data_IF_045244962548
#
_entry.id   IF_045244962548
#
_cell.length_a   1.000
_cell.length_b   1.000
_cell.length_c   1.000
_cell.angle_alpha   90.00
_cell.angle_beta   90.00
_cell.angle_gamma   90.00
#
_symmetry.space_group_name_H-M   'P 1'
#
loop_
_entity.id
_entity.type
_entity.pdbx_description
1 polymer ?
#
# COMPACT_ATOMS: atom_id res chain seq x y z
N UNK A 1 -4.77 -11.68 -12.17
CA UNK A 1 -4.56 -10.18 -12.35
C UNK A 1 -5.83 -9.37 -11.97
N UNK A 2 -7.18 -10.22 -12.86
CA UNK A 2 -8.38 -9.25 -12.26
C UNK A 2 -8.87 -8.86 -11.59
N UNK A 3 -8.87 -9.76 -10.12
CA UNK A 3 -9.33 -9.32 -8.93
C UNK A 3 -8.48 -8.53 -8.07
N UNK A 4 -6.96 -8.30 -8.60
CA UNK A 4 -6.05 -7.05 -8.09
C UNK A 4 -6.97 -5.59 -8.82
N UNK A 5 -6.76 -5.79 -9.96
CA UNK A 5 -7.43 -4.76 -11.05
C UNK A 5 -8.79 -3.88 -10.35
N UNK A 6 -9.85 -5.38 -10.13
CA UNK A 6 -11.35 -4.75 -9.50
C UNK A 6 -11.29 -4.81 -8.11
N UNK A 7 -10.34 -4.82 -7.28
CA UNK A 7 -10.33 -4.55 -5.64
C UNK A 7 -9.80 -2.90 -5.45
N UNK A 8 -9.12 -2.92 -6.72
CA UNK A 8 -8.09 -1.56 -6.72
C UNK A 8 -9.42 -0.74 -6.81
N UNK A 9 -9.88 -0.66 -8.36
CA UNK A 9 -11.24 0.26 -8.95
C UNK A 9 -12.24 0.60 -8.08
N UNK A 10 -12.51 -0.62 -7.31
CA UNK A 10 -14.03 0.00 -6.49
C UNK A 10 -13.56 0.34 -5.03
N UNK A 11 -12.45 -0.03 -4.93
CA UNK A 11 -11.71 1.05 -3.57
C UNK A 11 -11.45 2.33 -3.91
N UNK A 12 -10.55 2.58 -4.75
CA UNK A 12 -10.38 3.93 -5.76
C UNK A 12 -11.90 4.83 -5.86
N UNK A 13 -12.97 3.95 -6.88
CA UNK A 13 -13.88 4.53 -6.67
C UNK A 13 -14.78 5.27 -5.62
N UNK A 14 -15.15 3.78 -4.76
CA UNK A 14 -15.93 4.43 -3.10
C UNK A 14 -15.37 5.10 -2.28
N UNK A 15 -13.68 5.62 -2.61
CA UNK A 15 -13.29 6.76 -1.45
C UNK A 15 -13.70 7.82 -2.50
N UNK A 16 -13.50 7.73 -3.46
CA UNK A 16 -13.28 9.16 -4.48
C UNK A 16 -14.90 9.73 -3.76
N UNK A 17 -16.06 8.71 -4.19
CA UNK A 17 -17.63 8.82 -4.01
C UNK A 17 -17.57 9.67 -2.66
N UNK A 18 -16.37 9.04 -1.21
CA UNK A 18 -16.82 9.43 -0.11
C UNK A 18 -16.41 10.61 0.08
N UNK A 19 -14.83 11.11 -0.45
CA UNK A 19 -14.31 12.37 -1.02
C UNK A 19 -14.96 13.51 -1.31
N UNK A 20 -15.78 12.69 -2.53
CA UNK A 20 -16.42 14.42 -3.42
C UNK A 20 -17.69 14.33 -2.04
N UNK A 21 -18.40 13.87 -1.91
CA UNK A 21 -19.63 13.63 -0.82
C UNK A 21 -19.00 14.80 0.56
N UNK A 22 -17.63 14.45 0.86
CA UNK A 22 -17.09 15.23 2.13
C UNK A 22 -16.87 16.62 1.70
N UNK A 23 -16.27 16.79 0.13
CA UNK A 23 -16.07 17.78 -0.42
C UNK A 23 -17.33 18.83 -0.75
N UNK A 24 -18.37 18.13 -1.43
CA UNK A 24 -19.64 18.86 -2.05
C UNK A 24 -20.36 19.40 -0.37
N UNK A 25 -20.50 18.67 0.92
CA UNK A 25 -20.74 19.30 1.90
C UNK A 25 -20.22 20.04 2.57
N UNK A 26 -18.93 20.10 2.34
CA UNK A 26 -18.46 21.00 2.94
C UNK A 26 -18.43 22.51 1.98
N UNK A 27 -18.49 22.42 1.09
CA UNK A 27 -18.90 23.94 -0.16
C UNK A 27 -20.21 24.51 0.42
N UNK A 28 -21.19 23.27 0.61
CA UNK A 28 -22.21 23.87 1.36
C UNK A 28 -22.38 24.77 2.85
N UNK A 29 -21.23 24.53 3.39
CA UNK A 29 -21.28 25.72 4.53
C UNK A 29 -21.44 24.79 5.41
N UNK A 30 -21.76 23.17 5.44
CA UNK A 30 -21.67 22.31 6.60
C UNK A 30 -20.49 21.71 7.12
N UNK A 31 -20.26 22.08 8.70
CA UNK A 31 -18.54 21.45 8.92
C UNK A 31 -18.64 20.16 8.97
N UNK A 32 -19.38 18.83 8.57
CA UNK A 32 -19.35 17.19 8.84
C UNK A 32 -18.71 17.20 7.92
N UNK A 33 -18.44 18.18 6.68
CA UNK A 33 -17.53 17.51 5.81
C UNK A 33 -16.11 17.70 5.74
N UNK A 34 -16.02 18.52 6.15
CA UNK A 34 -14.32 19.00 6.98
C UNK A 34 -14.13 17.88 7.71
N UNK A 35 -14.54 17.19 8.36
CA UNK A 35 -14.32 15.90 9.36
C UNK A 35 -14.10 15.01 8.31
N UNK A 36 -15.11 14.62 7.61
CA UNK A 36 -14.78 13.31 6.39
C UNK A 36 -13.61 13.71 5.30
N UNK A 37 -13.20 14.99 4.86
CA UNK A 37 -12.21 15.03 4.62
C UNK A 37 -10.89 14.88 5.57
N UNK A 38 -11.27 15.35 6.24
CA UNK A 38 -9.69 14.92 7.52
C UNK A 38 -9.47 13.70 7.84
N UNK A 39 -10.63 12.73 7.97
CA UNK A 39 -10.70 11.34 8.54
C UNK A 39 -10.22 10.36 7.19
N UNK A 40 -10.60 10.79 6.20
CA UNK A 40 -10.05 10.92 4.78
C UNK A 40 -8.75 10.85 4.50
N UNK A 41 -8.01 11.84 4.78
CA UNK A 41 -6.85 12.56 4.92
C UNK A 41 -5.71 11.18 5.59
N UNK A 42 -6.37 11.19 6.70
CA UNK A 42 -5.33 10.57 7.64
C UNK A 42 -5.23 9.44 7.23
N UNK A 43 -6.02 8.53 6.41
CA UNK A 43 -6.30 6.86 6.07
C UNK A 43 -5.51 7.25 4.46
N UNK A 44 -5.45 8.22 4.08
CA UNK A 44 -4.49 8.27 2.30
C UNK A 44 -3.59 9.24 2.77
N UNK A 45 -2.73 8.80 3.87
CA UNK A 45 -0.70 9.12 4.17
C UNK A 45 -0.02 8.32 4.11
N UNK A 46 0.68 8.43 2.68
CA UNK A 46 1.79 7.86 2.24
C UNK A 46 2.85 7.02 3.43
N UNK A 47 2.84 8.06 4.73
CA UNK A 47 3.41 7.69 5.69
C UNK A 47 3.21 6.14 6.21
N UNK A 48 2.30 5.43 5.72
CA UNK A 48 1.90 4.22 6.53
C UNK A 48 2.30 2.85 5.68
N UNK A 49 3.02 3.48 4.09
CA UNK A 49 3.59 2.66 3.41
C UNK A 49 5.04 2.15 3.51
N UNK A 50 6.02 2.21 4.66
CA UNK A 50 7.12 2.20 5.34
C UNK A 50 6.70 1.35 6.14
N UNK A 51 5.75 1.54 7.47
CA UNK A 51 5.82 0.07 8.40
C UNK A 51 5.17 -0.73 7.71
N UNK A 52 3.97 -0.86 6.55
CA UNK A 52 3.77 -2.06 5.70
C UNK A 52 4.92 -3.21 5.03
N UNK A 53 5.89 -2.04 4.68
CA UNK A 53 6.91 -2.73 3.84
C UNK A 53 7.42 -3.55 4.90
N UNK A 54 7.85 -3.06 5.53
CA UNK A 54 8.55 -3.39 6.99
C UNK A 54 8.05 -4.77 7.29
N UNK A 55 7.05 -4.93 7.65
CA UNK A 55 6.21 -5.92 7.98
C UNK A 55 5.71 -7.12 6.95
N UNK A 56 5.77 -6.42 5.88
CA UNK A 56 6.10 -7.03 4.31
C UNK A 56 7.39 -8.06 4.28
N UNK A 57 7.87 -7.27 4.15
CA UNK A 57 9.38 -7.63 3.98
C UNK A 57 10.23 -8.67 5.03
N UNK A 58 9.48 -8.58 6.09
CA UNK A 58 10.05 -9.44 7.32
C UNK A 58 9.14 -10.80 6.99
N UNK A 59 7.69 -11.01 6.49
CA UNK A 59 6.77 -11.77 6.33
C UNK A 59 7.65 -12.20 4.73
N UNK A 60 8.34 -11.87 4.00
CA UNK A 60 8.64 -12.52 2.87
C UNK A 60 10.09 -13.09 3.32
N UNK A 61 10.37 -12.73 4.60
CA UNK A 61 11.94 -13.44 4.98
C UNK A 61 11.57 -14.73 5.40
N UNK A 62 10.70 -14.93 6.17
CA UNK A 62 10.68 -15.73 7.35
C UNK A 62 9.90 -16.85 5.97
N UNK A 63 9.09 -17.07 5.11
CA UNK A 63 8.78 -17.45 3.87
C UNK A 63 10.25 -17.94 3.58
N UNK A 64 11.53 -17.30 3.58
CA UNK A 64 12.80 -17.99 2.73
C UNK A 64 13.10 -18.65 3.43
N UNK A 65 12.76 -18.65 5.36
CA UNK A 65 13.90 -19.94 5.79
C UNK A 65 12.81 -20.79 6.08
N UNK A 66 11.42 -20.99 6.81
CA UNK A 66 10.24 -21.47 7.41
C UNK A 66 10.72 -22.72 6.47
N UNK A 67 10.07 -24.24 6.86
CA UNK A 67 9.49 -25.13 6.09
C UNK A 67 7.97 -24.95 5.05
N UNK A 68 7.83 -25.74 4.41
CA UNK A 68 6.79 -25.23 3.50
C UNK A 68 5.66 -25.09 3.88
N UNK A 69 5.10 -25.52 5.02
CA UNK A 69 3.89 -25.68 6.05
C UNK A 69 4.00 -24.43 6.29
N UNK A 70 5.05 -24.20 7.22
CA UNK A 70 4.66 -22.89 8.02
C UNK A 70 4.83 -21.45 6.99
N UNK A 71 5.50 -21.83 6.02
CA UNK A 71 5.82 -20.82 4.81
C UNK A 71 4.45 -20.24 4.52
N UNK A 72 3.95 -21.45 3.92
CA UNK A 72 2.41 -21.62 3.56
C UNK A 72 1.45 -20.77 4.60
N UNK A 73 1.41 -20.81 5.59
CA UNK A 73 0.59 -20.29 6.91
C UNK A 73 0.64 -18.63 6.48
N UNK A 74 2.38 -17.94 6.39
CA UNK A 74 2.87 -16.88 6.53
C UNK A 74 2.16 -15.95 5.25
N UNK A 75 2.19 -16.80 3.92
CA UNK A 75 1.87 -15.88 2.67
C UNK A 75 0.40 -15.97 3.37
N UNK A 76 -0.36 -17.23 3.47
CA UNK A 76 -1.88 -16.71 3.29
C UNK A 76 -2.31 -15.72 4.63
N UNK A 77 -1.70 -15.61 5.93
CA UNK A 77 -2.45 -15.28 6.61
C UNK A 77 -1.60 -13.43 7.13
N UNK A 78 -0.58 -13.39 6.88
CA UNK A 78 0.28 -12.11 6.57
C UNK A 78 0.52 -11.48 5.49
N UNK A 79 1.23 -11.86 4.76
CA UNK A 79 1.66 -11.49 3.35
C UNK A 79 0.47 -11.29 2.55
N UNK A 80 -0.03 -12.09 2.09
CA UNK A 80 -1.54 -11.74 1.38
C UNK A 80 -2.19 -10.31 2.01
N UNK A 81 -2.85 -11.05 3.23
CA UNK A 81 -3.61 -9.83 4.18
C UNK A 81 -2.52 -8.20 4.06
N UNK A 82 -1.22 -7.90 4.02
CA UNK A 82 -0.42 -6.74 4.02
C UNK A 82 -0.21 -6.58 2.28
N UNK A 83 0.11 -7.52 1.13
CA UNK A 83 -0.42 -7.08 0.09
C UNK A 83 -1.94 -6.32 -0.30
N UNK A 84 -2.78 -6.84 0.40
CA UNK A 84 -4.24 -6.63 0.11
C UNK A 84 -4.62 -4.99 0.38
N UNK A 85 -3.87 -5.38 1.71
CA UNK A 85 -3.87 -3.92 2.63
C UNK A 85 -3.06 -2.81 2.14
N UNK A 86 -1.95 -2.84 1.18
CA UNK A 86 -0.93 -2.00 0.86
C UNK A 86 -2.16 -1.87 -0.72
N UNK A 87 -2.38 -2.56 -1.63
CA UNK A 87 -3.58 -1.89 -2.71
C UNK A 87 -4.69 -1.49 -2.28
N UNK A 88 -4.80 -1.78 -1.12
CA UNK A 88 -6.55 -0.88 -0.86
C UNK A 88 -6.06 0.46 -0.15
N UNK A 89 -4.76 0.56 0.05
CA UNK A 89 -4.26 2.01 0.98
C UNK A 89 -3.85 3.11 -0.59
N UNK A 90 -3.39 2.32 -1.35
CA UNK A 90 -2.69 2.82 -2.56
C UNK A 90 -3.98 3.59 -3.33
N UNK A 91 -5.25 2.68 -3.52
CA UNK A 91 -6.44 3.03 -3.79
C UNK A 91 -6.92 3.91 -3.16
N UNK A 92 -6.80 4.07 -1.97
CA UNK A 92 -7.71 4.81 -1.35
C UNK A 92 -7.02 6.83 -1.50
N UNK A 93 -5.81 6.39 -1.71
CA UNK A 93 -5.18 7.54 -1.76
C UNK A 93 -5.45 7.82 -3.25
N UNK A 94 -5.22 6.99 -4.17
CA UNK A 94 -5.60 7.38 -5.20
C UNK A 94 -7.15 8.35 -5.67
N UNK A 95 -7.79 7.43 -4.92
CA UNK A 95 -9.88 7.86 -4.56
C UNK A 95 -9.74 9.13 -4.43
N UNK A 96 -8.99 9.30 -3.05
CA UNK A 96 -8.97 10.76 -2.94
C UNK A 96 -8.02 12.24 -3.64
N UNK A 97 -7.10 11.69 -4.07
CA UNK A 97 -6.91 12.97 -5.02
C UNK A 97 -7.18 13.06 -6.98
N UNK A 98 -8.08 11.80 -7.37
CA UNK A 98 -9.27 12.13 -7.96
C UNK A 98 -10.20 12.66 -8.22
N UNK A 99 -10.59 12.86 -6.48
CA UNK A 99 -12.16 13.45 -6.42
C UNK A 99 -11.72 15.20 -6.23
N UNK A 100 -10.22 14.95 -5.42
CA UNK A 100 -10.11 16.56 -5.67
C UNK A 100 -9.47 17.26 -6.27
N UNK A 101 -8.86 16.71 -7.43
CA UNK A 101 -8.66 16.81 -8.83
C UNK A 101 -9.86 17.72 -9.55
N UNK A 102 -11.01 16.76 -9.80
CA UNK A 102 -12.10 16.87 -10.36
C UNK A 102 -12.98 17.84 -9.09
N UNK A 103 -13.12 18.15 -8.10
CA UNK A 103 -13.43 19.41 -7.45
C UNK A 103 -12.10 21.02 -7.47
N UNK A 104 -11.48 20.55 -8.78
CA UNK A 104 -10.71 21.58 -8.86
C UNK A 104 -9.13 21.92 -8.70
N UNK A 105 -8.51 21.29 -7.85
CA UNK A 105 -7.52 21.60 -6.90
C UNK A 105 -6.56 20.62 -7.74
N UNK A 106 -6.07 21.04 -9.17
CA UNK A 106 -5.31 20.55 -10.01
C UNK A 106 -3.95 20.18 -9.78
N UNK A 107 -3.18 20.54 -8.98
CA UNK A 107 -2.07 20.92 -7.94
C UNK A 107 -1.63 19.24 -7.31
N UNK A 108 -2.52 18.98 -7.14
CA UNK A 108 -2.48 17.65 -6.22
C UNK A 108 -2.36 16.52 -6.45
N UNK A 109 -2.36 16.18 -8.06
CA UNK A 109 -1.82 15.08 -8.93
C UNK A 109 -0.25 14.80 -8.47
N UNK A 110 -0.01 15.73 -7.92
CA UNK A 110 1.61 15.48 -7.71
C UNK A 110 2.16 14.70 -6.58
N UNK A 111 1.21 14.87 -5.80
CA UNK A 111 1.23 13.72 -4.47
C UNK A 111 1.35 12.35 -4.91
N UNK A 112 1.12 12.07 -5.87
CA UNK A 112 1.59 10.51 -6.37
C UNK A 112 3.23 10.29 -7.21
N UNK A 113 3.99 11.64 -7.03
CA UNK A 113 5.32 11.26 -7.44
C UNK A 113 6.32 10.99 -6.03
N UNK A 114 5.22 10.87 -5.14
CA UNK A 114 6.24 10.63 -3.80
C UNK A 114 6.79 9.35 -3.76
N UNK A 115 8.30 9.49 -3.34
CA UNK A 115 9.01 8.28 -3.41
C UNK A 115 8.63 7.46 -2.75
N UNK A 116 8.04 7.11 -1.57
CA UNK A 116 7.42 6.00 -0.39
C UNK A 116 6.57 5.44 -1.37
N UNK A 117 5.81 5.89 -2.53
CA UNK A 117 5.20 4.90 -3.26
C UNK A 117 6.12 4.02 -3.91
N UNK A 118 7.15 4.09 -4.05
CA UNK A 118 8.30 3.05 -4.35
C UNK A 118 8.07 1.67 -4.14
N UNK A 119 7.86 1.98 -2.41
CA UNK A 119 7.30 0.37 -1.42
C UNK A 119 6.25 -0.09 -1.83
N UNK A 120 5.05 0.40 -2.53
CA UNK A 120 4.09 -0.37 -3.02
C UNK A 120 4.36 -1.35 -4.23
N UNK A 121 5.55 -0.76 -5.46
CA UNK A 121 5.78 -1.31 -6.53
C UNK A 121 6.64 -2.19 -6.16
N UNK A 122 7.55 -2.12 -4.66
CA UNK A 122 8.33 -3.02 -4.14
C UNK A 122 7.89 -4.25 -3.81
N UNK A 123 6.42 -3.91 -2.80
CA UNK A 123 5.95 -5.47 -1.91
C UNK A 123 5.41 -6.06 -3.09
N UNK A 124 4.04 -5.33 -4.35
CA UNK A 124 3.54 -5.83 -5.76
C UNK A 124 4.64 -6.96 -6.06
N UNK A 125 5.70 -6.05 -7.03
CA UNK A 125 6.88 -7.07 -7.59
C UNK A 125 7.11 -8.45 -6.61
N UNK A 126 7.88 -7.92 -5.42
CA UNK A 126 8.16 -8.92 -4.39
C UNK A 126 6.78 -10.20 -4.40
N UNK A 127 5.70 -9.95 -4.21
CA UNK A 127 4.52 -11.01 -4.18
C UNK A 127 4.07 -11.30 -5.43
N UNK A 128 4.32 -10.90 -6.80
CA UNK A 128 4.34 -11.78 -8.14
C UNK A 128 5.34 -12.28 -7.92
N UNK A 129 6.40 -12.58 -7.77
CA UNK A 129 7.97 -13.09 -8.25
C UNK A 129 8.07 -14.11 -6.79
N UNK A 130 7.06 -14.02 -5.62
CA UNK A 130 7.28 -14.90 -4.65
C UNK A 130 7.56 -16.28 -5.17
N UNK A 131 6.60 -17.16 -5.64
CA UNK A 131 6.63 -18.45 -6.28
C UNK A 131 7.73 -18.53 -6.71
N UNK A 132 8.22 -17.87 -7.43
CA UNK A 132 9.59 -18.37 -7.94
C UNK A 132 11.15 -18.35 -7.21
N UNK A 133 10.74 -17.35 -6.45
CA UNK A 133 11.47 -16.86 -5.56
C UNK A 133 12.18 -17.98 -4.48
N UNK A 134 10.84 -18.84 -4.16
CA UNK A 134 10.68 -19.94 -3.29
C UNK A 134 11.38 -21.27 -4.16
N UNK A 135 10.95 -21.17 -4.73
CA UNK A 135 11.45 -22.94 -5.82
C UNK A 135 12.72 -22.72 -6.09
N UNK A 136 13.70 -21.50 -6.15
CA UNK A 136 15.06 -21.79 -6.95
C UNK A 136 16.24 -21.05 -5.23
N UNK A 137 16.49 -22.17 -5.12
CA UNK A 137 17.64 -22.15 -3.90
C UNK A 137 18.26 -21.33 -3.35
N UNK A 138 19.39 -20.94 -5.27
CA UNK A 138 20.03 -19.26 -5.56
C UNK A 138 19.13 -18.07 -4.87
N UNK A 139 18.36 -18.39 -5.37
CA UNK A 139 17.16 -16.83 -5.42
C UNK A 139 16.51 -16.96 -3.91
N UNK A 140 16.45 -18.52 -3.28
CA UNK A 140 15.80 -18.34 -2.31
C UNK A 140 16.85 -17.37 -0.87
N UNK A 141 17.85 -17.93 -0.95
CA UNK A 141 18.94 -17.50 -0.31
C UNK A 141 19.42 -16.07 -0.71
N UNK A 142 19.58 -15.73 -1.77
CA UNK A 142 19.73 -13.99 -1.92
C UNK A 142 18.76 -13.33 -1.40
N UNK A 143 17.26 -13.65 -1.60
CA UNK A 143 16.67 -12.54 -1.49
C UNK A 143 15.78 -12.85 0.07
N UNK A 144 16.15 -13.60 0.73
CA UNK A 144 16.59 -14.00 2.07
C UNK A 144 17.23 -12.55 2.82
N UNK A 145 18.49 -12.45 2.23
CA UNK A 145 19.45 -11.57 2.65
C UNK A 145 18.49 -9.91 1.71
N UNK A 146 18.47 -10.45 0.88
CA UNK A 146 17.66 -8.52 0.26
C UNK A 146 16.31 -8.25 1.07
N UNK A 147 15.42 -9.03 1.49
CA UNK A 147 14.36 -8.82 2.43
C UNK A 147 14.65 -8.64 4.06
N UNK A 148 16.08 -9.04 4.59
CA UNK A 148 16.57 -8.85 5.45
C UNK A 148 17.13 -7.54 5.22
N UNK A 149 17.82 -7.36 4.25
CA UNK A 149 18.20 -5.49 4.26
C UNK A 149 17.18 -4.37 4.36
N UNK A 150 16.29 -4.85 3.10
CA UNK A 150 14.77 -4.46 3.08
C UNK A 150 13.97 -3.55 4.42
N UNK A 151 13.90 -4.43 5.43
CA UNK A 151 13.31 -4.95 6.54
C UNK A 151 13.78 -4.03 7.29
N UNK A 152 15.20 -4.13 7.71
CA UNK A 152 16.41 -3.30 8.06
C UNK A 152 16.03 -1.78 7.79
N UNK A 153 16.27 -1.71 6.88
CA UNK A 153 15.91 -0.44 5.82
C UNK A 153 14.75 0.29 6.03
N UNK A 154 13.81 0.02 5.96
CA UNK A 154 12.30 0.39 6.94
C UNK A 154 11.92 1.00 7.74
N UNK A 155 12.78 -0.20 9.17
CA UNK A 155 12.40 0.25 10.23
C UNK A 155 13.39 1.13 10.60
N UNK A 156 14.88 1.21 10.58
CA UNK A 156 15.94 2.17 11.07
C UNK A 156 16.29 3.09 10.02
N UNK A 157 16.24 2.89 9.06
CA UNK A 157 16.64 4.08 7.60
C UNK A 157 15.25 5.24 7.57
N UNK A 158 16.14 6.25 8.56
CA UNK A 158 15.21 8.08 8.35
C UNK A 158 14.79 8.25 6.96
N UNK A 159 14.33 8.06 6.19
CA UNK A 159 13.48 8.50 5.02
C UNK A 159 13.40 10.07 5.36
N UNK A 160 14.06 11.30 4.57
CA UNK A 160 13.74 12.21 4.62
C UNK A 160 12.09 12.25 4.16
N UNK A 161 11.26 13.28 4.91
CA UNK A 161 9.87 13.66 4.57
C UNK A 161 9.43 14.49 3.21
#
# INVERSE_FOLDING_TARGET
>A
MSKALTTFALVAVLTALLMALSLAVARHGYPYGAFGVKRLDGIADAGSFIPLAAVYFFSALLMMILPLRAASIVLTNAADALFWATVALFATIVGCLVARWAFGQGGVLWALVNWRFLFVAAIVAAHLAMNELRRNILLRSLFFVVFAAATLACLFWTFPA
#
